data_IF_765741666747
#
_entry.id   IF_765741666747
#
_cell.length_a   1.000
_cell.length_b   1.000
_cell.length_c   1.000
_cell.angle_alpha   90.00
_cell.angle_beta   90.00
_cell.angle_gamma   90.00
#
_symmetry.space_group_name_H-M   'P 1'
#
loop_
_entity.id
_entity.type
_entity.pdbx_description
1 polymer ?
#
# COMPACT_ATOMS: atom_id res chain seq x y z
N UNK A 5 1.14 16.41 -6.85
CA UNK A 5 2.47 15.83 -7.18
C UNK A 5 3.42 15.95 -5.98
N UNK A 6 4.62 15.43 -6.11
CA UNK A 6 5.62 15.54 -5.00
C UNK A 6 5.07 14.95 -3.69
N UNK A 7 4.35 15.72 -2.91
CA UNK A 7 3.76 15.18 -1.65
C UNK A 7 2.81 14.03 -1.96
N UNK A 8 2.16 13.50 -0.95
CA UNK A 8 1.17 12.39 -1.18
C UNK A 8 0.02 12.90 -2.06
N UNK A 9 -0.46 12.06 -2.94
CA UNK A 9 -1.66 12.42 -3.76
C UNK A 9 -2.86 11.60 -3.29
N UNK A 10 -4.02 11.86 -3.84
CA UNK A 10 -5.22 11.06 -3.45
C UNK A 10 -5.61 10.10 -4.58
N UNK A 11 -5.22 8.86 -4.46
CA UNK A 11 -5.60 7.85 -5.50
C UNK A 11 -7.05 7.40 -5.29
N UNK A 12 -7.62 6.74 -6.26
CA UNK A 12 -9.03 6.25 -6.11
C UNK A 12 -9.04 4.78 -5.69
N UNK A 13 -10.19 4.27 -5.33
CA UNK A 13 -10.30 2.83 -4.95
C UNK A 13 -10.42 1.95 -6.20
N UNK A 14 -10.94 2.50 -7.27
CA UNK A 14 -11.06 1.71 -8.54
C UNK A 14 -9.71 1.64 -9.26
N UNK A 15 -8.87 2.63 -9.06
CA UNK A 15 -7.52 2.62 -9.71
C UNK A 15 -6.59 1.66 -8.96
N UNK A 16 -6.68 1.63 -7.65
CA UNK A 16 -5.83 0.68 -6.86
C UNK A 16 -6.37 -0.75 -7.01
N UNK A 17 -7.65 -0.89 -7.25
CA UNK A 17 -8.23 -2.26 -7.46
C UNK A 17 -8.21 -2.64 -8.95
N UNK A 18 -7.39 -1.99 -9.74
CA UNK A 18 -7.30 -2.35 -11.19
C UNK A 18 -5.97 -3.04 -11.48
N UNK A 19 -4.96 -2.79 -10.68
CA UNK A 19 -3.65 -3.46 -10.88
C UNK A 19 -3.68 -4.88 -10.31
N UNK A 20 -4.13 -5.83 -11.09
CA UNK A 20 -4.16 -7.25 -10.62
C UNK A 20 -2.74 -7.84 -10.65
N UNK A 21 -2.23 -8.10 -11.83
CA UNK A 21 -0.84 -8.63 -11.94
C UNK A 21 0.04 -7.64 -12.70
N UNK A 22 -0.26 -7.41 -13.96
CA UNK A 22 0.51 -6.42 -14.79
C UNK A 22 2.04 -6.59 -14.61
N UNK A 23 2.64 -5.89 -13.67
CA UNK A 23 4.11 -6.05 -13.44
C UNK A 23 4.52 -5.37 -12.13
N UNK A 24 3.97 -4.20 -11.87
CA UNK A 24 4.29 -3.49 -10.60
C UNK A 24 3.46 -4.06 -9.45
N UNK A 25 3.48 -3.41 -8.31
CA UNK A 25 2.66 -3.88 -7.16
C UNK A 25 2.13 -2.68 -6.36
N UNK A 26 0.85 -2.65 -6.10
CA UNK A 26 0.28 -1.54 -5.29
C UNK A 26 -0.12 -2.04 -3.90
N UNK A 27 0.84 -2.18 -3.01
CA UNK A 27 0.53 -2.61 -1.62
C UNK A 27 0.01 -1.41 -0.81
N UNK A 28 -0.97 -1.63 0.02
CA UNK A 28 -1.48 -0.52 0.88
C UNK A 28 -1.24 -0.85 2.36
N UNK A 29 -0.80 0.12 3.12
CA UNK A 29 -0.59 -0.11 4.58
C UNK A 29 -1.84 0.30 5.36
N UNK A 30 -2.06 1.58 5.50
CA UNK A 30 -3.31 2.07 6.16
C UNK A 30 -3.97 3.12 5.27
N UNK A 31 -3.20 4.05 4.77
CA UNK A 31 -3.74 5.08 3.84
C UNK A 31 -2.79 5.28 2.66
N UNK A 32 -1.50 5.33 2.92
CA UNK A 32 -0.51 5.49 1.82
C UNK A 32 -0.53 4.27 0.90
N UNK A 33 -0.46 4.49 -0.39
CA UNK A 33 -0.40 3.36 -1.36
C UNK A 33 1.05 3.15 -1.81
N UNK A 34 1.55 1.95 -1.68
CA UNK A 34 2.97 1.68 -2.09
C UNK A 34 3.03 1.12 -3.51
N UNK A 35 3.79 1.75 -4.37
CA UNK A 35 4.05 1.17 -5.72
C UNK A 35 5.45 0.55 -5.72
N UNK A 36 5.59 -0.59 -5.10
CA UNK A 36 6.95 -1.21 -4.96
C UNK A 36 7.25 -2.08 -6.19
N UNK A 37 7.14 -1.52 -7.37
CA UNK A 37 7.46 -2.30 -8.60
C UNK A 37 8.96 -2.61 -8.66
N UNK A 38 9.78 -1.81 -8.01
CA UNK A 38 11.24 -2.09 -7.99
C UNK A 38 11.56 -3.13 -6.91
N UNK A 39 10.77 -3.17 -5.86
CA UNK A 39 10.98 -4.20 -4.80
C UNK A 39 10.54 -5.58 -5.30
N UNK A 40 9.55 -5.62 -6.15
CA UNK A 40 9.10 -6.92 -6.73
C UNK A 40 10.24 -7.58 -7.51
N UNK A 41 11.13 -6.79 -8.06
CA UNK A 41 12.29 -7.35 -8.80
C UNK A 41 13.54 -7.35 -7.92
N UNK A 42 13.61 -6.46 -6.96
CA UNK A 42 14.79 -6.42 -6.04
C UNK A 42 14.65 -7.50 -4.96
N UNK A 43 13.43 -7.84 -4.61
CA UNK A 43 13.22 -8.92 -3.60
C UNK A 43 12.54 -10.13 -4.25
N UNK A 44 13.34 -11.05 -4.75
CA UNK A 44 12.78 -12.28 -5.40
C UNK A 44 11.79 -12.98 -4.47
N UNK A 45 10.52 -12.67 -4.60
CA UNK A 45 9.49 -13.35 -3.76
C UNK A 45 8.41 -13.94 -4.67
N UNK A 46 7.74 -13.11 -5.43
CA UNK A 46 6.70 -13.63 -6.37
C UNK A 46 5.71 -12.51 -6.71
N UNK A 47 4.68 -12.35 -5.91
CA UNK A 47 3.70 -11.25 -6.15
C UNK A 47 3.42 -10.50 -4.84
N UNK A 48 2.92 -11.20 -3.85
CA UNK A 48 2.67 -10.55 -2.53
C UNK A 48 3.80 -10.88 -1.56
N UNK A 49 4.59 -9.89 -1.20
CA UNK A 49 5.70 -10.13 -0.23
C UNK A 49 5.66 -9.11 0.92
N UNK A 50 5.34 -7.88 0.62
CA UNK A 50 5.26 -6.84 1.70
C UNK A 50 4.22 -7.23 2.75
N UNK A 51 4.68 -7.67 3.90
CA UNK A 51 3.74 -8.01 5.02
C UNK A 51 2.65 -8.98 4.55
N UNK A 52 2.99 -9.89 3.66
CA UNK A 52 2.00 -10.92 3.18
C UNK A 52 0.88 -10.27 2.36
N UNK A 53 0.10 -9.41 2.97
CA UNK A 53 -1.01 -8.71 2.23
C UNK A 53 -1.92 -9.73 1.54
N UNK A 54 -2.84 -10.30 2.28
CA UNK A 54 -3.80 -11.27 1.67
C UNK A 54 -4.95 -11.56 2.64
N UNK A 55 -4.63 -11.71 3.91
CA UNK A 55 -5.70 -11.95 4.92
C UNK A 55 -5.16 -11.64 6.32
N UNK A 56 -4.63 -10.46 6.51
CA UNK A 56 -4.12 -10.06 7.85
C UNK A 56 -5.12 -9.12 8.53
N UNK A 57 -4.64 -8.27 9.40
CA UNK A 57 -5.55 -7.29 10.06
C UNK A 57 -4.74 -6.21 10.78
N UNK A 58 -3.96 -6.60 11.77
CA UNK A 58 -3.10 -5.61 12.49
C UNK A 58 -1.83 -5.33 11.69
N UNK A 59 -0.97 -4.49 12.20
CA UNK A 59 0.32 -4.20 11.50
C UNK A 59 1.50 -4.37 12.46
N UNK A 60 1.57 -5.50 13.13
CA UNK A 60 2.71 -5.75 14.05
C UNK A 60 3.94 -6.20 13.26
N UNK A 61 3.79 -7.22 12.45
CA UNK A 61 4.93 -7.68 11.60
C UNK A 61 5.00 -6.87 10.31
N UNK A 62 5.57 -5.69 10.37
CA UNK A 62 5.70 -4.85 9.14
C UNK A 62 6.57 -5.57 8.10
N UNK A 63 7.82 -5.81 8.43
CA UNK A 63 8.71 -6.55 7.49
C UNK A 63 8.99 -7.95 8.03
N UNK A 64 9.42 -8.85 7.18
CA UNK A 64 9.75 -10.23 7.65
C UNK A 64 11.27 -10.39 7.78
N UNK A 65 11.96 -10.55 6.68
CA UNK A 65 13.45 -10.68 6.74
C UNK A 65 14.05 -10.56 5.33
N UNK A 66 15.34 -10.40 5.23
CA UNK A 66 16.00 -10.33 3.89
C UNK A 66 16.71 -8.99 3.73
N UNK A 67 17.31 -8.49 4.79
CA UNK A 67 18.07 -7.21 4.70
C UNK A 67 19.25 -7.23 5.67
N UNK A 68 19.01 -7.58 6.91
CA UNK A 68 20.12 -7.67 7.92
C UNK A 68 20.86 -6.33 8.04
N UNK A 69 21.82 -6.08 7.18
CA UNK A 69 22.56 -4.77 7.24
C UNK A 69 21.59 -3.60 7.07
N UNK A 70 20.48 -3.82 6.42
CA UNK A 70 19.47 -2.74 6.25
C UNK A 70 18.45 -2.79 7.40
N UNK A 71 18.72 -2.09 8.47
CA UNK A 71 17.75 -2.05 9.61
C UNK A 71 16.65 -1.02 9.34
N UNK A 72 16.96 0.00 8.58
CA UNK A 72 15.92 1.03 8.24
C UNK A 72 14.76 0.38 7.49
N UNK A 73 13.59 0.97 7.57
CA UNK A 73 12.42 0.42 6.83
C UNK A 73 12.46 0.86 5.36
N UNK A 74 12.08 -0.01 4.46
CA UNK A 74 12.06 0.35 3.02
C UNK A 74 10.72 0.99 2.65
N UNK A 75 9.68 0.68 3.38
CA UNK A 75 8.34 1.30 3.10
C UNK A 75 8.39 2.81 3.36
N UNK A 76 8.89 3.57 2.42
CA UNK A 76 8.92 5.05 2.58
C UNK A 76 9.30 5.71 1.25
N UNK A 77 10.24 5.15 0.54
CA UNK A 77 10.64 5.71 -0.79
C UNK A 77 9.88 5.00 -1.92
N UNK A 78 9.41 3.80 -1.67
CA UNK A 78 8.64 3.07 -2.72
C UNK A 78 7.14 3.38 -2.59
N UNK A 79 6.80 4.64 -2.49
CA UNK A 79 5.35 5.02 -2.39
C UNK A 79 4.98 5.98 -3.52
N UNK A 80 3.71 6.19 -3.74
CA UNK A 80 3.27 7.13 -4.81
C UNK A 80 2.27 8.17 -4.26
N UNK A 81 1.42 7.76 -3.36
CA UNK A 81 0.43 8.72 -2.77
C UNK A 81 -0.47 7.97 -1.79
N UNK A 82 -1.55 8.58 -1.38
CA UNK A 82 -2.51 7.88 -0.47
C UNK A 82 -3.79 7.53 -1.23
N UNK A 83 -4.66 6.77 -0.61
CA UNK A 83 -5.98 6.46 -1.25
C UNK A 83 -7.00 7.54 -0.88
N UNK A 84 -8.02 7.70 -1.68
CA UNK A 84 -9.09 8.69 -1.35
C UNK A 84 -9.76 8.31 -0.01
N UNK A 85 -9.55 9.12 1.01
CA UNK A 85 -10.16 8.83 2.35
C UNK A 85 -11.68 8.61 2.23
N UNK A 86 -12.29 9.12 1.19
CA UNK A 86 -13.77 8.93 1.00
C UNK A 86 -14.12 7.44 1.01
N UNK A 87 -13.59 6.69 0.08
CA UNK A 87 -13.88 5.22 0.03
C UNK A 87 -13.03 4.45 1.05
N UNK A 88 -11.98 5.06 1.55
CA UNK A 88 -11.11 4.35 2.55
C UNK A 88 -11.81 4.23 3.90
N UNK A 89 -12.31 5.32 4.43
CA UNK A 89 -12.95 5.28 5.78
C UNK A 89 -14.46 4.99 5.68
N UNK A 90 -15.29 6.01 5.56
CA UNK A 90 -16.77 5.79 5.47
C UNK A 90 -17.47 7.14 5.31
N UNK A 91 -17.73 7.54 4.09
CA UNK A 91 -18.46 8.83 3.86
C UNK A 91 -19.98 8.62 3.87
N UNK A 92 -20.48 7.96 4.88
CA UNK A 92 -21.96 7.77 4.99
C UNK A 92 -22.64 9.11 5.28
N UNK A 93 -22.76 9.95 4.28
CA UNK A 93 -23.42 11.28 4.48
C UNK A 93 -24.84 11.11 5.03
N UNK A 94 -25.05 11.50 6.28
CA UNK A 94 -26.41 11.38 6.90
C UNK A 94 -27.48 12.02 6.01
N UNK A 95 -28.71 12.04 6.47
CA UNK A 95 -29.80 12.69 5.67
C UNK A 95 -29.48 14.18 5.43
N UNK A 96 -29.70 15.02 6.41
CA UNK A 96 -29.36 16.47 6.26
C UNK A 96 -29.53 17.20 7.60
N UNK A 97 -29.24 16.53 8.69
CA UNK A 97 -29.34 17.19 10.02
C UNK A 97 -28.38 16.54 11.02
N UNK A 98 -28.27 17.10 12.20
CA UNK A 98 -27.38 16.49 13.24
C UNK A 98 -28.10 15.34 13.94
#
# INVERSE_FOLDING_TARGET
AEQSDKDVKYYTLEEIQKHKDSKSTWVILHHKVYDLTKFLEEHPGGEEVLREQAGGDATENFEDVGHSTDARELSKTYIIGELHPDDRSKIAKPSETL
#
